data_IF_222277829399
#
_entry.id   IF_222277829399
#
_cell.length_a   1.000
_cell.length_b   1.000
_cell.length_c   1.000
_cell.angle_alpha   90.00
_cell.angle_beta   90.00
_cell.angle_gamma   90.00
#
_symmetry.space_group_name_H-M   'P 1'
#
loop_
_entity.id
_entity.type
_entity.pdbx_description
1 polymer ?
#
# COMPACT_ATOMS: atom_id res chain seq x y z
N UNK A 1 8.86 -32.48 -1.11
CA UNK A 1 9.34 -32.08 0.59
C UNK A 1 8.72 -30.81 0.26
N UNK A 2 8.64 -30.43 1.48
CA UNK A 2 7.97 -28.70 2.17
C UNK A 2 8.70 -28.08 1.66
N UNK A 3 7.61 -26.83 1.05
CA UNK A 3 8.04 -25.72 0.86
C UNK A 3 9.19 -25.06 1.90
N UNK A 4 8.14 -25.24 3.20
CA UNK A 4 9.15 -24.74 4.42
C UNK A 4 10.37 -25.75 4.84
N UNK A 5 10.14 -27.01 5.04
CA UNK A 5 11.10 -28.01 5.15
C UNK A 5 12.65 -26.84 4.34
N UNK A 6 12.43 -27.01 2.94
CA UNK A 6 13.19 -26.33 1.61
C UNK A 6 13.87 -25.00 2.33
N UNK A 7 13.22 -23.77 2.38
CA UNK A 7 13.41 -22.69 3.12
C UNK A 7 14.22 -22.75 4.17
N UNK A 8 13.94 -23.68 5.19
CA UNK A 8 15.02 -23.87 6.32
C UNK A 8 16.07 -24.34 5.94
N UNK A 9 16.71 -25.00 4.77
CA UNK A 9 17.98 -25.23 4.09
C UNK A 9 18.78 -24.03 3.98
N UNK A 10 17.93 -22.94 3.70
CA UNK A 10 19.09 -22.01 3.17
C UNK A 10 18.53 -20.59 4.19
N UNK A 11 18.10 -20.54 5.74
CA UNK A 11 18.05 -19.53 6.05
C UNK A 11 19.59 -19.14 6.76
N UNK A 12 20.85 -20.11 6.83
CA UNK A 12 22.12 -20.10 7.27
C UNK A 12 22.28 -18.87 6.26
N UNK A 13 22.14 -19.49 5.06
CA UNK A 13 22.91 -18.62 4.11
C UNK A 13 22.28 -17.24 3.64
N UNK A 14 20.95 -17.15 4.42
CA UNK A 14 20.43 -15.83 3.50
C UNK A 14 20.83 -14.75 5.19
N UNK A 15 20.98 -15.41 6.35
CA UNK A 15 21.55 -14.67 7.39
C UNK A 15 22.54 -13.93 7.07
N UNK A 16 23.50 -15.12 6.66
CA UNK A 16 25.36 -14.65 5.74
C UNK A 16 25.01 -13.58 4.76
N UNK A 17 23.86 -13.24 3.67
CA UNK A 17 24.12 -12.73 2.84
C UNK A 17 23.34 -10.97 3.65
N UNK A 18 22.39 -11.11 4.54
CA UNK A 18 21.86 -10.23 5.45
C UNK A 18 23.20 -9.36 6.34
N UNK A 19 23.91 -10.05 7.09
CA UNK A 19 24.88 -9.82 7.88
C UNK A 19 26.63 -9.22 6.94
N UNK A 20 26.56 -10.00 5.57
CA UNK A 20 27.71 -9.65 4.78
C UNK A 20 27.88 -8.89 3.65
N UNK A 21 26.61 -8.78 2.88
CA UNK A 21 26.71 -8.14 1.38
C UNK A 21 26.99 -6.74 1.26
N UNK A 22 28.10 -6.54 0.66
CA UNK A 22 27.77 -5.03 0.25
C UNK A 22 27.74 -5.09 -1.31
N UNK A 23 26.96 -5.96 -1.54
CA UNK A 23 26.68 -6.09 -3.40
C UNK A 23 24.90 -5.74 -2.97
N UNK A 24 24.33 -4.73 -4.03
CA UNK A 24 23.03 -4.67 -4.10
C UNK A 24 22.07 -5.57 -5.15
N UNK A 25 23.06 -6.04 -6.62
CA UNK A 25 22.66 -7.32 -6.72
C UNK A 25 22.13 -8.33 -6.34
N UNK A 26 23.37 -8.34 -5.60
CA UNK A 26 23.46 -10.16 -4.52
C UNK A 26 22.16 -10.18 -4.00
N UNK A 27 21.57 -9.16 -3.31
CA UNK A 27 20.37 -9.54 -2.00
C UNK A 27 19.13 -9.35 -3.25
N UNK A 28 19.22 -8.69 -3.92
CA UNK A 28 17.88 -9.03 -5.54
C UNK A 28 18.01 -10.04 -5.61
N UNK A 29 18.65 -11.08 -6.47
CA UNK A 29 19.01 -12.14 -6.83
C UNK A 29 18.89 -13.49 -6.31
N UNK A 30 19.47 -13.01 -4.63
CA UNK A 30 18.65 -14.14 -3.62
C UNK A 30 17.34 -14.21 -3.20
N UNK A 31 16.75 -12.93 -2.79
CA UNK A 31 15.44 -12.79 -2.60
C UNK A 31 14.14 -12.67 -3.73
N UNK A 32 14.83 -12.98 -4.85
CA UNK A 32 14.01 -13.38 -5.87
C UNK A 32 14.39 -15.29 -5.62
N UNK A 33 15.24 -15.94 -5.83
CA UNK A 33 15.61 -17.30 -5.35
C UNK A 33 14.95 -17.76 -4.19
N UNK A 34 15.11 -17.46 -3.11
CA UNK A 34 15.06 -17.74 -1.76
C UNK A 34 14.09 -16.72 -0.86
N UNK A 35 13.02 -16.68 -1.51
CA UNK A 35 12.08 -15.21 -0.99
C UNK A 35 11.47 -15.97 0.54
N UNK A 36 11.13 -16.82 0.81
CA UNK A 36 10.81 -17.44 2.15
C UNK A 36 11.99 -17.28 3.20
N UNK A 37 13.28 -17.70 2.99
CA UNK A 37 14.40 -17.97 3.73
C UNK A 37 14.86 -16.29 3.98
N UNK A 38 14.93 -15.44 3.11
CA UNK A 38 15.17 -14.59 2.98
C UNK A 38 14.22 -13.41 3.85
N UNK A 39 12.87 -13.22 3.59
CA UNK A 39 11.69 -13.30 4.37
C UNK A 39 11.95 -13.37 5.75
N UNK A 40 12.32 -14.69 6.00
CA UNK A 40 12.28 -15.24 7.52
C UNK A 40 13.39 -14.57 8.33
N UNK A 41 14.49 -14.59 8.00
CA UNK A 41 15.65 -13.79 8.63
C UNK A 41 15.35 -12.50 8.43
N UNK A 42 15.02 -11.61 7.36
CA UNK A 42 14.62 -10.18 7.87
C UNK A 42 13.68 -10.04 8.77
N UNK A 43 12.59 -10.44 8.99
CA UNK A 43 11.57 -10.56 10.30
C UNK A 43 12.26 -10.97 11.41
N UNK A 44 12.92 -11.85 11.64
CA UNK A 44 14.01 -11.90 12.86
C UNK A 44 14.55 -11.18 13.35
N UNK A 45 15.58 -10.40 12.21
CA UNK A 45 15.89 -8.79 12.30
C UNK A 45 15.59 -7.91 12.95
N UNK A 46 14.22 -7.38 12.24
CA UNK A 46 13.85 -6.56 12.83
C UNK A 46 13.26 -7.11 14.20
N UNK A 47 12.43 -8.07 15.07
CA UNK A 47 12.05 -8.58 15.88
C UNK A 47 13.37 -8.56 17.23
N UNK A 48 14.21 -8.59 16.43
CA UNK A 48 15.87 -8.60 17.21
C UNK A 48 16.31 -7.33 17.54
N UNK A 49 15.84 -6.68 16.31
CA UNK A 49 16.50 -5.34 16.16
C UNK A 49 17.95 -5.19 16.18
N UNK A 50 18.16 -5.97 15.33
CA UNK A 50 19.64 -6.31 14.23
C UNK A 50 19.90 -5.41 14.19
N UNK A 51 21.16 -4.46 14.26
CA UNK A 51 21.60 -3.86 12.98
C UNK A 51 22.09 -4.03 11.60
N UNK A 52 22.19 -5.29 11.48
CA UNK A 52 22.25 -6.22 9.95
C UNK A 52 20.88 -5.79 9.09
N UNK A 53 19.54 -5.21 9.59
CA UNK A 53 18.50 -4.91 9.22
C UNK A 53 18.49 -3.65 8.64
N UNK A 54 19.00 -2.56 9.12
CA UNK A 54 19.36 -1.27 9.13
C UNK A 54 20.58 -1.00 7.43
N UNK A 55 21.49 -1.74 7.56
CA UNK A 55 22.44 -2.13 6.87
C UNK A 55 22.58 -3.00 5.64
N UNK A 56 22.12 -4.08 5.82
CA UNK A 56 21.10 -4.11 4.68
C UNK A 56 20.12 -3.50 3.53
N UNK A 57 18.87 -2.46 3.93
CA UNK A 57 18.33 -1.59 3.75
C UNK A 57 19.14 -0.45 2.97
N UNK A 58 20.44 0.04 3.65
CA UNK A 58 21.16 1.06 3.28
C UNK A 58 21.64 0.63 1.79
N UNK A 59 22.22 -0.60 2.09
CA UNK A 59 23.11 -1.49 0.55
C UNK A 59 21.70 -1.47 -0.22
N UNK A 60 20.60 -2.03 -0.07
CA UNK A 60 19.88 -1.76 -1.43
C UNK A 60 19.46 -0.01 -1.71
N UNK A 61 19.14 0.61 -0.93
CA UNK A 61 19.34 2.07 -0.87
C UNK A 61 20.04 2.71 -1.81
N UNK A 62 21.76 2.53 -1.71
CA UNK A 62 22.50 2.46 -2.61
C UNK A 62 22.33 2.07 -4.23
N UNK A 63 22.00 0.75 -4.36
CA UNK A 63 21.81 0.09 -5.57
C UNK A 63 20.71 0.96 -6.18
N UNK A 64 19.67 1.12 -5.38
CA UNK A 64 18.51 1.85 -5.99
C UNK A 64 19.02 3.37 -6.50
N UNK A 65 19.82 3.86 -6.02
CA UNK A 65 20.28 5.80 -6.40
C UNK A 65 21.59 5.17 -7.59
N UNK A 66 21.83 3.90 -7.82
CA UNK A 66 22.83 3.31 -8.85
C UNK A 66 21.83 3.46 -9.78
N UNK A 67 20.88 2.81 -9.92
CA UNK A 67 19.90 2.05 -10.70
C UNK A 67 18.74 3.28 -11.51
N UNK A 68 19.02 4.62 -10.50
CA UNK A 68 18.39 5.39 -11.11
C UNK A 68 19.12 6.62 -11.44
N UNK A 69 20.56 6.48 -11.42
CA UNK A 69 21.45 7.26 -12.13
C UNK A 69 21.74 6.85 -13.66
N UNK A 70 21.18 5.91 -14.40
CA UNK A 70 21.37 5.42 -15.91
C UNK A 70 20.03 4.12 -15.81
N UNK A 71 19.00 4.68 -15.68
CA UNK A 71 18.05 3.92 -16.02
C UNK A 71 17.39 2.76 -17.31
N UNK A 72 18.25 3.70 -18.21
CA UNK A 72 17.91 2.83 -19.49
C UNK A 72 19.29 1.84 -19.88
N UNK A 73 20.37 1.60 -18.94
CA UNK A 73 21.51 0.85 -18.93
C UNK A 73 20.79 -0.48 -18.04
N UNK A 74 21.24 -1.77 -18.97
CA UNK A 74 20.80 -3.01 -17.93
C UNK A 74 22.14 -3.56 -17.46
N UNK A 75 23.05 -2.47 -17.02
CA UNK A 75 24.23 -2.61 -16.40
C UNK A 75 23.89 -3.01 -14.71
N UNK A 76 25.03 -4.34 -14.82
CA UNK A 76 25.07 -4.52 -13.19
C UNK A 76 25.51 -3.53 -12.01
N UNK A 77 25.52 -3.64 -11.01
CA UNK A 77 25.80 -2.71 -10.17
C UNK A 77 26.93 -2.39 -9.40
N UNK A 78 28.07 -3.31 -9.91
CA UNK A 78 29.61 -3.15 -9.79
C UNK A 78 29.64 -2.37 -11.60
N UNK A 79 29.30 -2.42 -12.44
CA UNK A 79 29.36 -1.82 -13.42
C UNK A 79 29.19 0.29 -13.09
N UNK A 80 27.80 0.29 -12.63
CA UNK A 80 27.12 1.72 -11.96
C UNK A 80 27.88 2.08 -10.69
N UNK A 81 28.32 1.39 -10.33
CA UNK A 81 29.33 2.09 -9.13
C UNK A 81 30.27 2.35 -9.41
N UNK A 82 30.98 1.54 -10.91
CA UNK A 82 32.46 1.92 -11.01
C UNK A 82 31.83 3.32 -12.15
N UNK A 83 31.12 3.76 -12.70
CA UNK A 83 30.27 4.65 -13.61
C UNK A 83 30.63 6.08 -12.40
N UNK A 84 29.66 5.80 -11.14
CA UNK A 84 29.10 6.94 -10.59
C UNK A 84 30.22 7.05 -9.40
N UNK A 85 30.98 6.23 -8.69
CA UNK A 85 31.59 6.41 -7.50
C UNK A 85 33.11 6.25 -7.99
N UNK A 86 33.63 5.59 -9.04
CA UNK A 86 34.87 5.21 -9.59
C UNK A 86 35.19 4.10 -8.85
N UNK A 87 36.21 3.50 -9.15
CA UNK A 87 37.29 2.01 -8.69
C UNK A 87 36.44 0.83 -8.49
N UNK A 88 36.73 0.53 -7.88
CA UNK A 88 36.41 -1.41 -7.21
C UNK A 88 35.57 -1.45 -6.17
N UNK A 89 34.15 -1.71 -6.18
CA UNK A 89 33.29 -1.74 -4.86
C UNK A 89 33.51 -2.63 -3.69
N UNK A 90 33.70 -1.81 -3.12
CA UNK A 90 34.13 -2.41 -1.27
C UNK A 90 33.68 -3.51 -1.20
N UNK A 91 34.54 -4.89 -0.90
CA UNK A 91 34.27 -5.99 -0.28
C UNK A 91 33.78 -5.55 1.27
N UNK A 92 33.77 -5.12 1.99
CA UNK A 92 33.43 -4.62 3.83
C UNK A 92 32.20 -3.38 3.45
N UNK A 93 31.18 -4.03 3.93
CA UNK A 93 29.96 -2.85 4.16
C UNK A 93 30.44 -1.27 4.80
N UNK A 94 31.42 -1.23 5.63
CA UNK A 94 31.34 0.02 6.18
C UNK A 94 32.15 0.51 5.37
N UNK A 95 33.35 0.51 4.27
CA UNK A 95 33.86 1.08 3.16
C UNK A 95 32.81 1.48 2.13
N UNK A 96 31.96 0.83 1.78
CA UNK A 96 30.64 1.21 0.89
C UNK A 96 30.30 2.26 1.29
N UNK A 97 30.02 1.98 2.73
CA UNK A 97 29.08 3.35 3.11
C UNK A 97 29.90 4.62 2.87
N UNK A 98 31.16 4.38 3.52
CA UNK A 98 32.13 5.52 4.02
C UNK A 98 32.44 6.25 2.41
N UNK A 99 32.14 5.25 1.34
CA UNK A 99 32.84 5.52 -0.16
C UNK A 99 31.34 6.84 -0.63
N UNK A 100 30.35 6.59 0.30
CA UNK A 100 29.22 6.86 -0.81
C UNK A 100 28.75 8.09 0.68
N UNK A 101 29.20 8.35 1.67
CA UNK A 101 28.67 8.62 3.13
C UNK A 101 28.64 10.51 2.50
N UNK A 102 29.45 10.99 1.45
CA UNK A 102 29.46 12.56 0.90
C UNK A 102 27.58 11.94 0.14
N UNK A 103 27.07 11.63 0.05
CA UNK A 103 25.83 11.46 -1.17
C UNK A 103 24.75 12.20 -0.03
N UNK A 104 25.19 11.83 1.46
CA UNK A 104 24.35 12.51 2.41
C UNK A 104 24.62 14.15 2.70
N UNK A 105 25.51 14.52 3.09
CA UNK A 105 26.55 15.34 3.33
C UNK A 105 25.41 17.08 3.56
N UNK A 106 25.07 17.12 2.81
CA UNK A 106 25.02 18.95 2.44
C UNK A 106 23.74 19.98 2.43
N UNK A 107 22.69 18.60 3.03
CA UNK A 107 21.62 20.04 3.01
C UNK A 107 20.31 18.98 4.22
N UNK A 108 19.86 20.19 5.12
CA UNK A 108 19.04 19.85 5.94
C UNK A 108 17.89 18.97 5.64
N UNK A 109 17.36 19.04 4.48
CA UNK A 109 16.23 18.34 4.02
C UNK A 109 16.69 16.99 3.51
N UNK A 110 17.84 16.90 3.20
CA UNK A 110 18.73 15.43 2.77
C UNK A 110 18.47 13.88 3.99
N UNK A 111 18.16 14.48 5.74
CA UNK A 111 18.05 13.46 5.98
C UNK A 111 16.73 12.98 6.26
N UNK A 112 15.51 13.79 6.02
CA UNK A 112 14.40 13.13 5.38
C UNK A 112 14.58 12.35 4.42
N UNK A 113 14.72 13.18 3.64
CA UNK A 113 14.77 11.94 2.55
C UNK A 113 15.63 10.79 2.51
N UNK A 114 16.73 10.69 3.03
CA UNK A 114 17.67 9.57 3.43
C UNK A 114 16.64 8.33 4.33
N UNK A 115 16.10 9.21 5.54
CA UNK A 115 15.14 8.54 6.13
C UNK A 115 14.27 7.28 5.10
N UNK A 116 13.42 8.67 4.11
CA UNK A 116 12.44 7.82 3.83
C UNK A 116 13.10 6.72 2.92
N UNK A 117 14.06 7.07 1.46
CA UNK A 117 14.86 6.54 0.67
C UNK A 117 15.41 5.04 1.60
N UNK A 118 15.26 5.27 2.81
CA UNK A 118 15.62 4.01 3.53
C UNK A 118 14.79 3.23 4.23
N UNK A 119 13.59 3.50 4.02
CA UNK A 119 12.49 2.85 4.74
C UNK A 119 11.70 2.23 3.48
N UNK A 120 11.42 3.34 2.40
CA UNK A 120 11.68 2.50 0.94
C UNK A 120 12.03 1.20 0.86
N UNK A 121 13.75 1.22 0.65
CA UNK A 121 14.28 0.50 0.46
C UNK A 121 14.06 -0.69 1.42
N UNK A 122 14.12 -0.41 2.00
CA UNK A 122 13.65 -1.91 3.36
C UNK A 122 12.45 -2.45 2.97
N UNK A 123 11.44 -1.26 2.63
CA UNK A 123 9.81 -1.67 2.16
C UNK A 123 9.86 -2.39 0.98
N UNK A 124 10.80 -2.38 0.07
CA UNK A 124 10.94 -3.02 -1.58
C UNK A 124 11.75 -4.52 -1.46
N UNK A 125 12.64 -4.48 0.03
CA UNK A 125 12.94 -5.50 0.17
C UNK A 125 11.98 -6.76 0.69
N UNK A 126 11.32 -6.08 1.54
CA UNK A 126 10.59 -6.93 2.29
C UNK A 126 9.58 -7.64 1.14
N UNK A 127 8.74 -6.51 0.13
CA UNK A 127 8.10 -6.76 -1.01
C UNK A 127 8.51 -7.86 -1.98
N UNK A 128 9.87 -7.75 -2.27
CA UNK A 128 10.45 -8.58 -2.85
C UNK A 128 10.49 -10.61 -2.49
N UNK A 129 10.07 -10.13 -1.12
CA UNK A 129 10.61 -11.31 -0.78
C UNK A 129 9.07 -12.22 -0.07
N UNK A 130 8.04 -11.21 -0.47
CA UNK A 130 6.49 -11.79 -0.76
C UNK A 130 5.88 -12.03 -2.11
N UNK A 131 6.05 -11.15 -2.52
CA UNK A 131 5.71 -10.88 -3.98
C UNK A 131 6.91 -11.04 -5.42
N UNK A 132 8.25 -11.48 -5.43
CA UNK A 132 8.96 -11.51 -6.34
C UNK A 132 8.72 -11.47 -7.69
N UNK A 133 7.73 -11.85 -8.15
CA UNK A 133 7.17 -12.21 -9.13
C UNK A 133 6.46 -9.95 -9.89
N UNK A 134 6.59 -9.65 -9.23
CA UNK A 134 6.53 -8.18 -9.30
C UNK A 134 7.40 -7.25 -9.63
N UNK A 135 8.25 -7.63 -9.15
CA UNK A 135 10.08 -7.25 -9.56
C UNK A 135 10.89 -7.98 -10.26
N UNK A 136 10.51 -9.61 -10.54
CA UNK A 136 10.94 -10.18 -11.96
C UNK A 136 11.28 -9.49 -13.09
N UNK A 137 10.85 -8.19 -13.59
CA UNK A 137 11.23 -7.59 -15.01
C UNK A 137 11.88 -6.15 -14.91
N UNK A 138 12.26 -5.61 -13.77
CA UNK A 138 13.43 -4.51 -13.58
C UNK A 138 12.65 -3.05 -14.38
N UNK A 139 11.07 -3.31 -14.40
CA UNK A 139 10.61 -1.88 -15.24
C UNK A 139 10.07 -1.46 -14.44
N UNK A 140 10.51 -1.39 -13.34
CA UNK A 140 9.93 0.06 -12.13
C UNK A 140 10.76 1.11 -12.02
N UNK A 141 12.09 1.36 -13.16
CA UNK A 141 12.92 2.52 -14.05
C UNK A 141 11.75 2.86 -15.39
N UNK A 142 12.02 4.22 -15.47
CA UNK A 142 10.53 4.29 -16.68
C UNK A 142 11.52 4.06 -18.34
N UNK A 143 10.43 2.82 -19.00
CA UNK A 143 11.11 2.52 -20.10
C UNK A 143 10.90 3.95 -20.86
N UNK A 144 11.76 3.95 -22.29
CA UNK A 144 11.90 4.77 -23.31
C UNK A 144 10.01 5.37 -23.92
N UNK A 145 10.39 6.76 -24.17
CA UNK A 145 9.17 7.51 -24.50
C UNK A 145 10.09 7.11 -25.92
N UNK A 146 9.53 6.73 -26.99
CA UNK A 146 10.17 6.65 -28.58
C UNK A 146 9.48 7.23 -29.13
N UNK A 147 9.77 8.55 -29.72
CA UNK A 147 9.31 9.65 -30.03
C UNK A 147 8.21 9.68 -31.11
N UNK A 148 7.90 8.41 -31.97
CA UNK A 148 7.30 8.26 -32.98
C UNK A 148 5.48 7.75 -32.94
N UNK A 149 4.95 7.46 -32.33
CA UNK A 149 3.54 7.04 -31.99
C UNK A 149 2.81 7.61 -30.87
N UNK A 150 1.58 8.53 -31.94
CA UNK A 150 0.66 9.09 -31.13
C UNK A 150 -0.02 8.49 -30.42
N UNK A 151 -0.49 7.79 -29.87
CA UNK A 151 -1.68 7.24 -28.67
C UNK A 151 -2.66 8.69 -28.29
N UNK A 152 -3.91 8.72 -28.84
CA UNK A 152 -4.73 10.04 -28.80
C UNK A 152 -5.44 9.59 -26.91
N UNK A 153 -4.66 10.59 -26.22
CA UNK A 153 -5.49 10.47 -25.38
C UNK A 153 -6.57 12.01 -25.10
N UNK A 154 -7.62 12.10 -25.47
CA UNK A 154 -8.63 13.04 -25.10
C UNK A 154 -8.62 13.55 -23.59
N UNK A 155 -8.20 14.53 -23.38
CA UNK A 155 -8.65 15.57 -22.27
C UNK A 155 -9.76 15.47 -20.91
N UNK A 156 -9.56 15.68 -20.00
CA UNK A 156 -9.32 16.95 -19.47
C UNK A 156 -8.23 17.41 -18.17
N UNK A 157 -6.81 17.73 -18.47
CA UNK A 157 -6.11 18.78 -17.71
C UNK A 157 -5.94 18.63 -15.96
N UNK A 158 -5.13 17.90 -16.32
CA UNK A 158 -3.95 18.37 -14.97
C UNK A 158 -2.82 18.36 -15.99
N UNK A 159 -1.98 19.57 -15.66
CA UNK A 159 -0.22 19.53 -16.27
C UNK A 159 0.53 18.88 -15.78
N UNK A 160 1.17 17.52 -16.04
CA UNK A 160 1.96 16.83 -15.57
C UNK A 160 3.49 18.22 -15.81
N UNK A 161 4.47 18.64 -15.18
CA UNK A 161 5.15 19.36 -15.57
C UNK A 161 6.84 18.80 -15.86
N UNK A 162 7.14 18.31 -17.55
CA UNK A 162 7.93 17.74 -18.36
C UNK A 162 9.48 18.27 -17.79
N UNK A 163 10.26 17.65 -16.79
CA UNK A 163 11.25 17.89 -16.19
C UNK A 163 12.12 16.93 -16.64
N UNK A 164 12.13 16.37 -18.35
CA UNK A 164 13.96 16.48 -18.42
C UNK A 164 14.29 17.91 -18.02
N UNK A 165 16.17 16.58 -17.07
CA UNK A 165 17.10 16.56 -16.66
C UNK A 165 18.10 16.76 -17.72
N UNK A 166 18.98 17.99 -18.30
CA UNK A 166 19.83 18.35 -19.24
C UNK A 166 20.95 17.40 -18.13
N UNK A 167 21.67 16.62 -18.96
CA UNK A 167 22.44 15.54 -18.81
C UNK A 167 23.89 15.91 -18.31
N UNK A 168 23.69 17.15 -17.57
CA UNK A 168 25.09 18.24 -17.58
C UNK A 168 25.23 18.32 -15.80
N UNK A 169 24.56 18.39 -15.04
CA UNK A 169 24.70 18.89 -13.52
C UNK A 169 24.29 17.22 -12.79
N UNK A 170 24.59 16.26 -12.52
CA UNK A 170 24.20 15.23 -11.77
C UNK A 170 24.58 15.03 -10.39
N UNK A 171 23.99 15.46 -9.20
CA UNK A 171 24.03 15.63 -7.95
C UNK A 171 22.91 14.29 -7.30
N UNK A 172 23.78 13.04 -5.92
CA UNK A 172 23.00 12.69 -5.94
C UNK A 172 21.53 12.43 -4.98
N UNK A 173 21.43 14.27 -4.51
CA UNK A 173 20.76 14.85 -3.65
C UNK A 173 19.18 14.77 -5.20
N UNK A 174 19.61 15.44 -6.42
CA UNK A 174 18.66 15.20 -7.01
C UNK A 174 18.01 13.78 -7.32
N UNK A 175 18.99 12.80 -7.22
CA UNK A 175 18.60 10.96 -7.40
C UNK A 175 17.53 10.63 -6.54
N UNK A 176 17.98 11.48 -4.85
CA UNK A 176 17.50 10.89 -3.78
C UNK A 176 15.86 11.35 -3.82
N UNK A 177 16.24 12.62 -4.31
CA UNK A 177 14.48 13.44 -4.53
C UNK A 177 13.96 13.07 -5.21
N UNK A 178 14.06 12.64 -6.47
CA UNK A 178 13.52 11.78 -7.52
C UNK A 178 13.07 10.48 -7.42
N UNK A 179 14.12 9.90 -6.60
CA UNK A 179 13.22 8.69 -5.81
C UNK A 179 12.12 8.82 -5.02
N UNK A 180 12.36 9.82 -4.07
CA UNK A 180 11.54 10.17 -2.83
C UNK A 180 9.79 10.66 -3.66
N UNK A 181 10.18 11.81 -4.58
CA UNK A 181 8.93 12.25 -5.61
C UNK A 181 8.42 11.19 -6.14
N UNK A 182 9.31 10.35 -7.19
CA UNK A 182 8.49 9.04 -8.12
C UNK A 182 7.72 8.21 -6.93
N UNK A 183 8.36 7.78 -5.83
CA UNK A 183 8.26 6.99 -4.90
C UNK A 183 6.41 7.27 -3.84
N UNK A 184 6.99 8.41 -4.00
CA UNK A 184 5.78 8.82 -2.90
C UNK A 184 4.49 8.94 -4.19
N UNK A 185 4.94 9.76 -5.13
CA UNK A 185 3.76 9.59 -6.39
C UNK A 185 3.19 8.24 -6.99
N UNK A 186 3.57 7.04 -6.83
CA UNK A 186 3.89 5.52 -6.71
C UNK A 186 3.07 5.02 -5.68
N UNK A 187 3.74 5.33 -4.55
CA UNK A 187 2.64 4.94 -3.16
C UNK A 187 1.74 5.58 -3.44
N UNK A 188 1.73 6.88 -3.52
CA UNK A 188 0.53 7.81 -3.76
C UNK A 188 -0.43 7.23 -4.95
N UNK A 189 0.16 6.21 -5.32
CA UNK A 189 -0.65 5.72 -6.93
C UNK A 189 -1.34 4.25 -6.52
N UNK A 190 0.03 3.47 -5.25
CA UNK A 190 -0.62 2.11 -4.92
C UNK A 190 -1.97 2.55 -3.54
N UNK A 191 -2.06 3.35 -3.27
CA UNK A 191 -2.83 4.24 -2.76
C UNK A 191 -3.94 4.51 -2.98
N UNK A 192 -3.69 5.19 -4.16
CA UNK A 192 -4.73 6.16 -5.10
C UNK A 192 -5.60 5.08 -6.43
N UNK A 193 -4.87 3.86 -6.18
CA UNK A 193 -5.54 3.02 -7.02
C UNK A 193 -6.56 2.59 -6.04
N UNK A 194 -6.92 3.23 -4.65
CA UNK A 194 -8.23 3.22 -4.09
C UNK A 194 -8.53 4.82 -3.86
N UNK A 195 -8.29 5.52 -4.41
CA UNK A 195 -8.76 7.09 -4.74
C UNK A 195 -8.47 7.68 -5.48
N UNK A 196 -9.04 8.93 -6.32
CA UNK A 196 -8.10 10.18 -6.66
C UNK A 196 -9.05 11.29 -6.67
N UNK A 197 -8.13 12.29 -6.06
CA UNK A 197 -8.31 13.98 -6.20
C UNK A 197 -9.33 14.80 -7.37
N UNK A 198 -10.04 15.72 -6.74
CA UNK A 198 -9.19 17.01 -7.18
C UNK A 198 -10.14 18.22 -6.47
N UNK A 199 -9.48 19.24 -5.84
CA UNK A 199 -8.80 20.78 -6.16
C UNK A 199 -10.23 21.54 -6.00
N UNK A 200 -9.83 22.81 -5.45
CA UNK A 200 -10.01 24.41 -6.23
C UNK A 200 -9.62 25.24 -5.45
N UNK A 201 -8.44 26.29 -5.58
CA UNK A 201 -7.87 27.16 -5.68
C UNK A 201 -8.45 28.45 -4.79
N UNK A 202 -8.09 30.15 -4.64
CA UNK A 202 -6.61 30.19 -4.49
C UNK A 202 -6.84 31.49 -3.25
N UNK A 203 -5.60 32.14 -2.89
CA UNK A 203 -5.07 33.50 -2.67
C UNK A 203 -5.54 34.61 -1.88
N UNK A 204 -4.83 35.54 -1.15
CA UNK A 204 -3.68 35.33 -0.19
C UNK A 204 -3.45 36.62 0.65
N UNK A 205 -2.32 36.88 1.36
CA UNK A 205 -1.92 38.14 2.29
C UNK A 205 -1.53 37.70 4.04
N UNK A 206 -0.19 38.08 4.50
CA UNK A 206 0.40 39.21 4.57
C UNK A 206 1.30 39.34 5.51
N UNK A 207 2.50 38.91 5.95
CA UNK A 207 3.07 39.49 6.94
C UNK A 207 4.07 38.83 8.36
N UNK A 208 4.88 38.73 8.47
CA UNK A 208 6.04 39.15 9.44
C UNK A 208 5.96 39.49 10.80
N UNK A 209 6.71 39.07 11.49
CA UNK A 209 8.33 38.69 11.60
C UNK A 209 8.24 38.46 13.15
N UNK A 210 9.74 37.90 13.56
CA UNK A 210 10.46 37.63 14.92
C UNK A 210 10.24 36.34 15.77
N UNK A 211 11.04 35.41 15.41
CA UNK A 211 12.38 35.18 16.03
C UNK A 211 12.02 34.79 17.50
N UNK A 212 12.49 33.43 18.38
CA UNK A 212 13.08 33.43 19.33
C UNK A 212 13.06 31.61 19.91
N UNK A 213 13.78 30.86 19.52
CA UNK A 213 14.85 30.04 19.74
C UNK A 213 13.95 28.74 20.23
N UNK A 214 14.67 27.87 19.67
CA UNK A 214 14.90 26.27 19.96
C UNK A 214 13.57 25.25 20.55
N UNK A 215 13.84 23.88 19.89
CA UNK A 215 13.46 22.96 19.51
C UNK A 215 11.76 23.11 19.21
N UNK A 216 11.73 22.10 17.61
CA UNK A 216 10.58 21.18 17.18
C UNK A 216 11.39 20.67 16.16
N UNK A 217 11.98 19.80 15.83
CA UNK A 217 11.78 19.04 14.58
C UNK A 217 10.89 18.06 15.32
N UNK A 218 10.13 17.48 14.53
CA UNK A 218 8.96 15.98 14.08
C UNK A 218 10.22 14.59 13.71
N UNK A 219 10.73 14.07 15.24
CA UNK A 219 10.82 13.07 14.84
C UNK A 219 9.83 11.35 14.95
N UNK A 220 10.41 10.29 13.64
CA UNK A 220 9.69 9.27 14.02
C UNK A 220 9.54 8.74 15.09
N UNK A 221 8.81 8.83 16.38
CA UNK A 221 8.58 8.05 17.46
C UNK A 221 9.41 6.20 17.51
N UNK A 222 10.56 5.72 18.09
CA UNK A 222 11.03 4.42 17.94
C UNK A 222 10.75 3.95 19.46
N UNK A 223 10.07 3.52 20.05
CA UNK A 223 10.04 3.06 21.69
C UNK A 223 10.16 1.48 21.51
N UNK A 224 10.99 1.22 22.34
CA UNK A 224 11.65 0.10 22.54
C UNK A 224 10.83 -0.71 24.03
N UNK A 225 10.10 -1.83 23.70
CA UNK A 225 9.62 -2.37 25.40
C UNK A 225 10.67 -3.38 25.57
N UNK A 226 11.01 -3.00 26.89
CA UNK A 226 11.68 -4.12 27.70
C UNK A 226 10.78 -5.30 28.14
N UNK A 227 10.84 -6.61 27.55
CA UNK A 227 10.04 -7.88 28.34
C UNK A 227 10.18 -8.69 26.53
N UNK A 228 10.76 -10.42 27.50
CA UNK A 228 10.36 -11.01 26.29
C UNK A 228 9.11 -11.71 26.62
N UNK A 229 8.55 -11.01 25.08
CA UNK A 229 7.46 -11.81 24.02
C UNK A 229 6.93 -10.95 23.47
N UNK A 230 7.10 -11.51 22.22
CA UNK A 230 6.79 -10.45 20.67
C UNK A 230 6.92 -9.12 20.53
N UNK A 231 7.60 -8.18 20.64
CA UNK A 231 7.27 -6.86 20.46
C UNK A 231 6.94 -6.84 18.94
N UNK A 232 5.16 -6.03 18.59
CA UNK A 232 5.39 -5.68 17.54
C UNK A 232 5.66 -3.79 17.21
N UNK A 233 6.24 -3.71 16.61
CA UNK A 233 6.67 -2.06 16.18
C UNK A 233 5.56 -1.55 14.90
N UNK A 234 5.35 -0.77 15.67
CA UNK A 234 4.04 0.26 14.86
C UNK A 234 4.57 1.09 14.02
N UNK A 235 4.50 1.30 12.54
CA UNK A 235 4.87 2.16 11.49
C UNK A 235 3.81 3.33 11.16
N UNK A 236 3.90 4.02 11.87
CA UNK A 236 2.77 5.32 11.71
C UNK A 236 3.01 6.33 10.62
N UNK A 237 1.91 6.84 9.96
CA UNK A 237 2.33 7.13 8.47
C UNK A 237 2.13 8.91 9.77
N UNK A 238 3.17 9.77 10.06
CA UNK A 238 3.47 11.08 10.48
C UNK A 238 2.85 11.91 9.30
N UNK A 239 2.72 11.74 8.28
CA UNK A 239 2.34 12.57 7.12
C UNK A 239 1.31 13.63 7.92
N UNK A 240 1.40 15.09 7.38
CA UNK A 240 0.19 16.03 7.47
C UNK A 240 -0.94 15.62 6.79
N UNK A 241 -1.88 15.45 6.81
CA UNK A 241 -3.61 14.98 6.09
C UNK A 241 -3.99 16.18 5.85
N UNK A 242 -4.73 16.38 5.15
CA UNK A 242 -5.52 17.66 4.77
C UNK A 242 -6.38 18.10 5.37
N UNK A 243 -6.57 19.20 6.16
CA UNK A 243 -7.23 19.81 7.54
C UNK A 243 -8.38 19.31 7.56
N UNK A 244 -9.24 19.13 6.85
CA UNK A 244 -10.12 18.44 6.75
C UNK A 244 -10.49 16.77 5.94
N UNK A 245 -9.39 16.46 6.38
CA UNK A 245 -9.37 14.93 5.41
C UNK A 245 -10.27 14.23 6.89
N UNK A 246 -11.45 13.37 6.37
CA UNK A 246 -12.17 12.28 7.81
C UNK A 246 -11.51 11.30 6.87
N UNK A 247 -11.05 10.69 8.21
CA UNK A 247 -10.28 9.22 8.84
C UNK A 247 -10.83 7.90 9.03
N UNK A 248 -10.71 7.06 8.59
CA UNK A 248 -11.18 5.55 8.59
C UNK A 248 -9.74 4.77 9.33
N UNK A 249 -9.09 4.36 10.34
CA UNK A 249 -8.54 3.50 10.29
C UNK A 249 -9.08 2.30 11.42
N UNK A 250 -8.37 0.70 10.33
CA UNK A 250 -9.44 -0.55 10.74
C UNK A 250 -8.00 -1.45 10.15
N UNK A 251 -8.28 -2.59 11.15
CA UNK A 251 -7.33 -3.37 11.31
C UNK A 251 -6.99 -3.92 12.63
N UNK A 252 -6.00 -5.27 12.61
CA UNK A 252 -5.56 -5.87 13.69
C UNK A 252 -4.23 -4.64 14.11
N UNK A 253 -4.75 -3.88 15.51
CA UNK A 253 -3.42 -2.98 15.52
C UNK A 253 -2.65 -3.43 16.95
N UNK A 254 -2.82 -5.02 17.41
CA UNK A 254 -2.16 -5.88 18.06
C UNK A 254 -1.94 -5.73 19.44
N UNK A 255 -2.55 -3.89 19.68
CA UNK A 255 -2.56 -3.65 21.20
C UNK A 255 -4.22 -3.33 21.67
N UNK A 256 -4.73 -2.99 22.88
CA UNK A 256 -6.04 -3.14 23.47
C UNK A 256 -5.90 -1.64 23.77
N UNK A 257 -7.02 -1.07 22.71
CA UNK A 257 -6.68 0.49 23.80
C UNK A 257 -7.88 0.67 24.84
N UNK A 258 -8.68 0.03 25.44
CA UNK A 258 -9.12 0.24 26.79
C UNK A 258 -8.71 -1.23 27.54
N UNK A 259 -7.60 -1.37 28.46
CA UNK A 259 -7.10 -2.84 28.79
C UNK A 259 -8.42 -3.24 29.59
N UNK A 260 -9.29 -2.47 30.40
CA UNK A 260 -9.77 -2.89 31.72
C UNK A 260 -11.04 -3.70 30.75
N UNK A 261 -11.61 -3.72 30.02
CA UNK A 261 -12.39 -4.11 28.75
C UNK A 261 -12.06 -4.96 27.78
N UNK A 262 -11.26 -4.45 27.18
CA UNK A 262 -10.74 -4.77 25.85
C UNK A 262 -9.92 -6.44 26.24
N UNK A 263 -9.10 -6.93 27.30
CA UNK A 263 -8.48 -7.92 27.84
C UNK A 263 -9.14 -8.85 28.90
N UNK A 264 -8.97 -10.20 28.40
CA UNK A 264 -9.77 -10.53 29.89
C UNK A 264 -8.64 -10.96 30.86
N UNK A 265 -7.56 -10.24 31.41
CA UNK A 265 -6.52 -10.23 31.88
C UNK A 265 -6.46 -9.05 32.89
N UNK A 266 -7.00 -8.97 34.14
CA UNK A 266 -6.84 -7.80 34.82
C UNK A 266 -5.25 -7.79 35.64
N UNK A 267 -4.69 -8.01 34.51
CA UNK A 267 -2.74 -7.47 34.79
C UNK A 267 -2.88 -6.19 34.06
N UNK A 268 -2.77 -5.09 34.17
CA UNK A 268 -2.44 -3.50 33.75
C UNK A 268 -0.79 -3.47 33.50
N UNK A 269 -0.70 -4.10 31.80
CA UNK A 269 0.95 -3.74 31.63
C UNK A 269 0.91 -2.29 31.13
N UNK A 270 1.90 -1.36 31.77
CA UNK A 270 1.61 0.16 30.94
C UNK A 270 2.65 -0.42 29.32
N UNK A 271 2.08 -0.52 28.69
CA UNK A 271 2.96 -0.93 27.37
C UNK A 271 3.15 0.27 26.51
N UNK A 272 4.17 1.33 26.68
CA UNK A 272 4.54 2.25 25.62
C UNK A 272 3.67 2.29 24.26
N UNK A 273 4.22 1.24 23.68
CA UNK A 273 3.78 0.96 21.79
C UNK A 273 2.31 1.48 21.71
N UNK A 274 1.32 1.41 23.29
CA UNK A 274 0.01 1.30 22.93
C UNK A 274 -0.58 3.24 23.41
N UNK A 275 0.65 3.67 24.13
CA UNK A 275 0.30 5.40 24.47
C UNK A 275 0.78 5.90 23.49
N UNK A 276 1.71 5.31 22.10
CA UNK A 276 2.10 6.01 21.30
C UNK A 276 0.64 5.75 19.77
N UNK A 277 -0.01 4.66 20.22
CA UNK A 277 -1.09 4.12 19.24
C UNK A 277 -2.35 5.07 19.58
N UNK A 278 -2.42 5.36 21.03
CA UNK A 278 -3.40 6.15 21.28
C UNK A 278 -2.69 7.68 21.22
N UNK A 279 -1.68 8.27 21.22
CA UNK A 279 -1.29 9.74 20.68
C UNK A 279 -1.66 9.83 18.91
N UNK A 280 -1.17 8.78 18.42
CA UNK A 280 -1.71 8.84 16.80
C UNK A 280 -2.72 8.50 16.27
N UNK A 281 -3.89 8.07 17.31
CA UNK A 281 -5.17 7.84 16.68
C UNK A 281 -5.74 9.30 17.39
N UNK A 282 -5.54 9.33 18.89
CA UNK A 282 -5.97 10.99 18.99
C UNK A 282 -5.18 12.33 17.75
N UNK A 283 -4.41 12.45 16.88
CA UNK A 283 -3.84 13.20 16.34
C UNK A 283 -4.67 13.16 14.97
N UNK A 284 -5.26 12.11 14.81
CA UNK A 284 -6.25 11.63 13.67
C UNK A 284 -7.65 12.03 14.12
N UNK A 285 -7.40 12.43 15.08
CA UNK A 285 -9.06 12.65 16.13
C UNK A 285 -10.31 11.68 15.61
N UNK A 286 -9.84 10.12 15.56
CA UNK A 286 -10.30 9.35 15.09
C UNK A 286 -10.86 8.54 16.43
N UNK A 287 -12.14 8.16 16.64
CA UNK A 287 -13.14 7.50 17.39
C UNK A 287 -13.32 5.80 17.43
N UNK A 288 -13.28 5.06 18.52
CA UNK A 288 -13.59 3.63 18.90
C UNK A 288 -15.49 3.49 18.42
N UNK A 289 -15.62 3.67 17.09
CA UNK A 289 -17.54 3.13 16.72
C UNK A 289 -18.02 2.04 17.55
N UNK A 290 -17.55 0.98 17.45
CA UNK A 290 -18.35 -0.09 18.38
C UNK A 290 -18.26 0.23 20.41
N UNK A 291 -16.90 1.13 20.42
CA UNK A 291 -17.05 1.17 21.65
C UNK A 291 -18.38 2.44 22.07
N UNK A 292 -18.73 3.33 21.32
CA UNK A 292 -19.74 4.26 21.62
C UNK A 292 -21.20 3.61 22.09
N UNK A 293 -20.99 2.60 21.20
CA UNK A 293 -22.44 1.92 20.98
C UNK A 293 -22.46 0.79 22.26
N UNK A 294 -21.16 0.13 22.61
CA UNK A 294 -21.04 -0.88 23.48
C UNK A 294 -20.45 -0.57 24.90
N UNK A 295 -20.58 0.53 25.68
CA UNK A 295 -19.50 1.22 26.51
C UNK A 295 -18.70 0.00 27.49
N UNK A 296 -19.68 -0.88 28.13
CA UNK A 296 -19.63 -1.82 29.07
C UNK A 296 -19.22 -3.22 28.27
N UNK A 297 -19.56 -3.58 26.87
CA UNK A 297 -19.63 -4.86 26.53
C UNK A 297 -18.26 -5.85 26.44
N UNK A 298 -17.59 -6.38 26.23
CA UNK A 298 -16.55 -7.39 26.45
C UNK A 298 -16.53 -8.21 25.15
N UNK A 299 -15.81 -7.78 24.17
CA UNK A 299 -15.19 -8.37 23.10
C UNK A 299 -13.80 -8.90 22.69
N UNK A 300 -13.95 -10.01 22.03
CA UNK A 300 -12.16 -10.47 22.28
C UNK A 300 -11.97 -10.79 20.78
N UNK A 301 -11.34 -10.35 19.78
CA UNK A 301 -11.39 -10.10 18.48
C UNK A 301 -10.10 -11.05 18.29
N UNK A 302 -8.67 -11.36 18.84
CA UNK A 302 -7.69 -12.12 18.67
C UNK A 302 -7.77 -13.75 18.52
N UNK A 303 -6.22 -14.47 18.43
CA UNK A 303 -6.41 -15.42 18.18
C UNK A 303 -7.65 -16.18 19.42
N UNK A 304 -7.39 -17.73 19.43
CA UNK A 304 -7.70 -18.65 20.22
C UNK A 304 -6.80 -19.13 20.95
N UNK A 305 -7.23 -19.04 22.38
CA UNK A 305 -8.59 -18.90 22.89
C UNK A 305 -8.56 -17.30 23.29
N UNK A 306 -9.52 -16.74 22.89
CA UNK A 306 -9.50 -15.04 23.21
C UNK A 306 -9.43 -14.17 23.99
N UNK A 307 -8.68 -13.65 23.95
CA UNK A 307 -7.92 -13.10 25.59
C UNK A 307 -8.56 -11.45 25.45
N UNK A 308 -8.09 -10.91 24.12
CA UNK A 308 -8.07 -9.40 23.69
C UNK A 308 -8.27 -8.90 22.17
N UNK A 309 -9.04 -7.54 22.71
CA UNK A 309 -9.72 -7.17 21.14
C UNK A 309 -8.72 -6.25 20.58
N UNK A 310 -8.03 -6.64 19.45
CA UNK A 310 -7.00 -6.21 18.54
C UNK A 310 -7.93 -5.67 17.00
N UNK A 311 -8.68 -5.88 16.87
CA UNK A 311 -9.26 -5.34 15.41
C UNK A 311 -10.40 -4.37 16.12
N UNK A 312 -10.24 -3.60 14.94
CA UNK A 312 -10.70 -2.22 15.30
C UNK A 312 -11.69 -1.39 13.83
N UNK A 313 -12.18 -0.48 14.11
CA UNK A 313 -12.39 0.12 12.80
C UNK A 313 -12.85 1.38 13.29
N UNK A 314 -12.31 2.54 13.42
CA UNK A 314 -12.31 3.62 13.78
C UNK A 314 -12.33 4.58 13.09
N UNK A 315 -12.85 5.72 13.17
CA UNK A 315 -13.66 6.55 12.64
C UNK A 315 -13.57 8.23 12.98
N UNK A 316 -13.15 8.69 12.05
CA UNK A 316 -13.68 10.43 12.38
C UNK A 316 -14.72 10.83 12.93
N UNK A 317 -14.59 11.63 14.01
CA UNK A 317 -16.11 11.72 14.95
C UNK A 317 -17.53 12.82 13.71
N UNK A 318 -16.24 13.41 12.80
CA UNK A 318 -17.69 13.62 11.75
C UNK A 318 -18.26 12.65 11.02
N UNK A 319 -17.33 11.44 10.54
CA UNK A 319 -18.02 10.20 9.84
C UNK A 319 -18.99 9.60 10.62
N UNK A 320 -18.57 9.65 11.95
CA UNK A 320 -19.25 8.75 12.72
C UNK A 320 -20.56 9.30 13.11
N UNK A 321 -20.65 10.66 13.33
CA UNK A 321 -22.00 11.15 13.54
C UNK A 321 -23.18 11.34 11.88
N UNK A 322 -22.35 11.38 11.19
CA UNK A 322 -23.00 11.36 9.46
C UNK A 322 -23.75 10.25 9.01
N UNK A 323 -22.84 9.27 9.24
CA UNK A 323 -23.15 8.00 7.86
C UNK A 323 -22.80 6.78 8.93
N UNK A 324 -22.63 7.23 10.16
CA UNK A 324 -22.59 5.37 10.89
C UNK A 324 -24.15 4.82 11.60
N UNK A 325 -24.12 3.64 11.31
CA UNK A 325 -25.23 3.11 11.54
C UNK A 325 -24.68 2.30 12.51
N UNK A 326 -24.07 1.13 12.77
CA UNK A 326 -24.01 -0.08 13.33
C UNK A 326 -22.57 -0.76 13.17
N UNK A 327 -22.14 -1.78 14.04
CA UNK A 327 -21.18 -2.50 14.01
C UNK A 327 -21.36 -4.01 14.35
N UNK A 328 -21.00 -4.67 14.15
CA UNK A 328 -20.84 -6.21 14.58
C UNK A 328 -18.84 -6.96 14.67
N UNK A 329 -19.28 -7.89 15.33
CA UNK A 329 -18.18 -9.14 15.25
C UNK A 329 -18.51 -9.95 14.82
N UNK A 330 -17.95 -10.78 13.88
CA UNK A 330 -18.51 -12.50 13.38
C UNK A 330 -17.58 -13.01 13.12
N UNK A 331 -17.48 -14.37 12.99
CA UNK A 331 -16.47 -15.30 12.84
C UNK A 331 -17.11 -15.91 11.19
N UNK A 332 -15.98 -15.69 10.45
CA UNK A 332 -16.18 -15.93 9.12
C UNK A 332 -15.15 -16.65 8.95
N UNK A 333 -15.38 -17.63 7.50
CA UNK A 333 -14.28 -19.13 7.43
C UNK A 333 -13.25 -18.70 6.79
N UNK A 334 -13.03 -17.45 6.59
CA UNK A 334 -11.87 -16.78 6.06
C UNK A 334 -11.27 -15.77 6.71
N UNK A 335 -11.61 -15.64 7.79
CA UNK A 335 -11.07 -14.40 9.29
C UNK A 335 -9.63 -14.87 9.77
N UNK A 336 -9.41 -16.45 9.52
CA UNK A 336 -8.49 -16.79 10.49
C UNK A 336 -8.69 -16.99 12.10
N UNK A 337 -7.74 -17.26 12.40
CA UNK A 337 -8.55 -17.54 14.14
C UNK A 337 -8.92 -15.36 14.92
N UNK A 338 -8.88 -15.10 14.07
CA UNK A 338 -9.75 -13.92 14.42
C UNK A 338 -10.97 -13.68 14.05
N UNK A 339 -12.41 -12.48 15.03
CA UNK A 339 -13.08 -11.82 14.56
C UNK A 339 -13.12 -10.86 13.10
N UNK A 340 -13.66 -11.00 12.24
CA UNK A 340 -13.82 -9.82 11.38
C UNK A 340 -14.77 -9.15 11.93
N UNK A 341 -14.34 -7.26 12.58
CA UNK A 341 -15.10 -6.62 12.32
C UNK A 341 -15.68 -5.92 11.37
N UNK A 342 -17.42 -5.98 11.52
CA UNK A 342 -18.10 -5.09 9.94
C UNK A 342 -18.99 -3.99 10.91
N UNK A 343 -18.19 -2.72 10.24
CA UNK A 343 -19.38 -1.45 10.59
C UNK A 343 -20.41 -1.75 8.92
N UNK A 344 -21.42 -0.86 9.60
CA UNK A 344 -22.56 -0.24 8.61
C UNK A 344 -22.94 1.13 8.24
N UNK A 345 -22.53 1.64 7.38
CA UNK A 345 -23.01 2.97 7.02
C UNK A 345 -23.92 3.39 6.64
N UNK A 346 -25.23 3.91 7.25
CA UNK A 346 -26.19 4.96 6.89
C UNK A 346 -26.16 5.24 5.52
N UNK A 347 -27.02 4.71 4.65
CA UNK A 347 -26.85 4.93 3.42
C UNK A 347 -26.78 6.54 3.08
N UNK A 348 -26.10 7.43 2.92
CA UNK A 348 -26.14 8.54 2.55
C UNK A 348 -26.86 8.60 1.16
N UNK A 349 -28.02 9.37 1.34
CA UNK A 349 -28.83 9.37 0.10
C UNK A 349 -28.41 10.39 -1.13
N UNK A 350 -27.12 10.48 -0.79
CA UNK A 350 -26.15 11.46 -1.42
C UNK A 350 -24.88 10.85 -2.24
N UNK A 351 -24.47 10.65 -3.26
CA UNK A 351 -22.96 10.58 -3.91
C UNK A 351 -23.23 9.30 -4.12
N UNK A 352 -23.53 9.12 -5.64
CA UNK A 352 -23.92 8.08 -6.55
C UNK A 352 -22.75 8.67 -7.42
N UNK A 353 -21.46 9.24 -6.35
CA UNK A 353 -20.50 9.51 -7.76
C UNK A 353 -20.25 8.68 -8.44
N UNK A 354 -19.95 8.66 -9.42
CA UNK A 354 -19.41 7.56 -11.25
C UNK A 354 -18.34 6.82 -10.34
N UNK A 355 -18.43 5.66 -9.96
CA UNK A 355 -17.24 5.17 -8.88
C UNK A 355 -17.20 4.25 -10.16
N UNK A 356 -15.25 3.81 -10.33
CA UNK A 356 -14.70 2.87 -11.30
C UNK A 356 -15.51 1.51 -11.34
N UNK A 357 -16.63 1.16 -12.36
CA UNK A 357 -17.27 -0.12 -12.32
C UNK A 357 -16.43 -0.90 -12.14
N UNK A 358 -17.51 -1.89 -10.96
CA UNK A 358 -16.89 -2.91 -10.13
C UNK A 358 -17.60 -4.32 -10.78
N UNK A 359 -17.11 -5.49 -11.03
CA UNK A 359 -17.49 -6.41 -11.88
C UNK A 359 -18.47 -6.92 -10.87
N UNK A 360 -19.95 -6.94 -11.36
CA UNK A 360 -20.80 -8.01 -10.23
C UNK A 360 -20.62 -9.03 -10.52
N UNK A 361 -20.61 -9.64 -9.18
CA UNK A 361 -20.33 -11.28 -8.62
C UNK A 361 -21.45 -11.76 -9.78
N UNK A 362 -23.13 -11.22 -9.40
CA UNK A 362 -23.96 -11.95 -10.33
C UNK A 362 -23.73 -12.09 -11.85
N UNK A 363 -23.09 -10.93 -12.63
CA UNK A 363 -22.27 -11.41 -13.88
C UNK A 363 -22.16 -12.74 -14.06
N UNK A 364 -21.42 -13.55 -13.53
CA UNK A 364 -21.06 -14.52 -13.25
C UNK A 364 -22.39 -16.13 -12.26
N UNK A 365 -23.45 -15.60 -12.50
CA UNK A 365 -24.31 -16.65 -12.20
C UNK A 365 -25.10 -16.60 -13.43
N UNK A 366 -24.81 -16.18 -15.00
CA UNK A 366 -25.59 -16.49 -16.23
C UNK A 366 -24.51 -17.26 -16.93
N UNK A 367 -24.48 -18.90 -16.91
CA UNK A 367 -23.64 -19.75 -17.70
C UNK A 367 -22.90 -19.21 -18.47
N UNK A 368 -23.80 -18.84 -19.66
CA UNK A 368 -23.40 -18.38 -20.91
C UNK A 368 -22.24 -16.59 -21.09
N UNK A 369 -22.21 -15.91 -19.98
CA UNK A 369 -21.19 -15.26 -19.93
C UNK A 369 -19.89 -16.06 -19.25
N UNK A 370 -20.06 -16.93 -18.35
CA UNK A 370 -19.11 -17.98 -17.79
C UNK A 370 -18.19 -18.59 -18.68
N UNK A 371 -18.95 -19.19 -20.15
CA UNK A 371 -18.48 -20.21 -20.93
C UNK A 371 -18.02 -18.78 -22.16
N UNK A 372 -18.66 -17.88 -22.70
CA UNK A 372 -17.56 -17.01 -23.25
C UNK A 372 -16.41 -16.47 -22.54
N UNK A 373 -16.25 -16.46 -21.36
CA UNK A 373 -14.52 -15.68 -21.13
C UNK A 373 -14.18 -16.92 -20.96
N UNK A 374 -14.52 -18.40 -20.97
CA UNK A 374 -14.19 -19.59 -20.97
C UNK A 374 -13.38 -19.56 -22.28
N UNK A 375 -13.97 -19.14 -23.39
CA UNK A 375 -13.89 -19.61 -24.62
C UNK A 375 -12.63 -18.69 -25.39
N UNK A 376 -13.08 -17.41 -25.05
CA UNK A 376 -11.63 -16.06 -25.41
C UNK A 376 -10.88 -16.23 -24.61
N UNK A 377 -10.87 -16.90 -23.40
CA UNK A 377 -9.63 -17.39 -22.52
C UNK A 377 -8.36 -18.29 -23.46
N UNK A 378 -9.57 -19.52 -23.48
CA UNK A 378 -8.72 -20.70 -24.74
C UNK A 378 -8.37 -19.78 -26.22
N UNK A 379 -8.72 -18.76 -26.74
CA UNK A 379 -8.52 -18.22 -27.97
C UNK A 379 -7.04 -17.62 -27.20
N UNK A 380 -6.90 -16.70 -26.25
CA UNK A 380 -5.91 -15.80 -25.99
C UNK A 380 -4.60 -16.73 -25.05
N UNK A 381 -4.67 -17.67 -25.32
CA UNK A 381 -3.77 -18.82 -24.67
C UNK A 381 -2.59 -19.13 -25.94
N UNK A 382 -3.15 -19.49 -26.54
CA UNK A 382 -2.30 -19.79 -27.83
C UNK A 382 -1.02 -18.85 -28.32
N UNK A 383 -1.62 -17.59 -28.38
CA UNK A 383 -1.45 -15.97 -28.86
C UNK A 383 -0.72 -15.76 -27.97
N UNK A 384 -0.48 -15.95 -26.11
CA UNK A 384 0.49 -15.56 -25.29
C UNK A 384 1.78 -16.81 -25.33
N UNK A 385 1.73 -17.90 -25.75
CA UNK A 385 2.38 -18.82 -25.79
C UNK A 385 3.21 -18.54 -27.06
N UNK A 386 2.65 -17.78 -28.12
CA UNK A 386 3.84 -17.84 -28.93
C UNK A 386 4.42 -16.24 -29.38
N UNK A 387 3.61 -15.02 -28.24
CA UNK A 387 3.99 -13.90 -28.33
C UNK A 387 5.82 -13.41 -27.66
N UNK A 388 6.05 -12.93 -28.15
CA UNK A 388 7.29 -12.08 -27.65
C UNK A 388 7.18 -11.16 -26.22
N UNK A 389 5.96 -10.45 -26.31
CA UNK A 389 5.62 -9.90 -25.18
C UNK A 389 3.99 -9.99 -24.72
N UNK A 390 4.05 -11.49 -24.15
CA UNK A 390 3.19 -11.74 -23.69
C UNK A 390 2.11 -11.06 -22.22
N UNK A 391 2.90 -10.21 -21.54
CA UNK A 391 2.32 -9.11 -21.06
C UNK A 391 1.37 -8.19 -21.51
N UNK A 392 1.94 -7.88 -22.65
CA UNK A 392 0.60 -7.00 -23.53
C UNK A 392 -0.26 -7.40 -24.03
N UNK A 393 0.05 -9.03 -24.70
CA UNK A 393 -1.33 -9.36 -24.95
C UNK A 393 -2.29 -9.68 -23.78
N UNK A 394 -2.03 -10.02 -22.31
CA UNK A 394 -3.03 -10.44 -21.19
C UNK A 394 -3.39 -8.65 -20.75
N UNK A 395 -2.53 -7.89 -21.02
CA UNK A 395 -3.70 -6.63 -20.70
C UNK A 395 -4.40 -6.17 -21.60
N UNK A 396 -4.42 -6.44 -22.89
CA UNK A 396 -5.06 -6.04 -23.96
C UNK A 396 -6.52 -7.09 -23.83
N UNK A 397 -6.08 -8.23 -23.60
CA UNK A 397 -7.54 -9.50 -23.43
C UNK A 397 -8.31 -8.37 -21.80
N UNK A 398 -7.39 -8.44 -21.07
CA UNK A 398 -8.23 -7.89 -19.48
C UNK A 398 -8.95 -7.09 -19.90
N UNK A 399 -8.77 -5.80 -20.64
CA UNK A 399 -9.31 -4.47 -21.08
C UNK A 399 -10.34 -5.07 -22.01
N UNK A 400 -10.12 -6.00 -22.91
CA UNK A 400 -11.36 -5.97 -23.87
C UNK A 400 -12.53 -6.86 -23.04
N UNK A 401 -12.34 -7.91 -21.91
CA UNK A 401 -13.34 -8.82 -21.21
C UNK A 401 -14.03 -7.77 -20.02
N UNK A 402 -13.13 -6.99 -19.81
CA UNK A 402 -13.94 -5.89 -18.98
C UNK A 402 -15.24 -4.68 -19.83
N UNK A 403 -14.49 -4.35 -20.83
CA UNK A 403 -15.57 -3.39 -21.98
C UNK A 403 -16.89 -4.87 -22.30
N UNK A 404 -16.45 -5.75 -22.53
CA UNK A 404 -17.59 -6.17 -22.53
C UNK A 404 -18.49 -7.10 -21.50
N UNK A 405 -18.11 -7.16 -20.40
CA UNK A 405 -19.00 -7.07 -19.03
C UNK A 405 -19.43 -5.76 -18.65
N UNK A 406 -19.00 -4.76 -19.07
CA UNK A 406 -19.17 -3.55 -18.70
C UNK A 406 -20.66 -3.44 -19.63
N UNK A 407 -20.86 -3.53 -20.59
CA UNK A 407 -21.82 -3.37 -22.21
C UNK A 407 -23.02 -4.47 -21.72
N UNK A 408 -22.55 -5.65 -20.53
CA UNK A 408 -23.28 -6.76 -20.80
C UNK A 408 -24.36 -6.14 -19.70
N UNK A 409 -23.54 -5.72 -18.68
CA UNK A 409 -24.32 -5.66 -17.15
C UNK A 409 -25.15 -4.12 -17.66
N UNK A 410 -25.10 -3.13 -18.50
CA UNK A 410 -25.39 -2.05 -18.78
C UNK A 410 -26.72 -2.40 -19.60
N UNK A 411 -26.25 -3.44 -20.23
CA UNK A 411 -27.68 -4.19 -21.56
C UNK A 411 -28.88 -4.77 -19.77
N UNK A 412 -28.36 -5.20 -19.17
CA UNK A 412 -28.94 -6.21 -18.19
C UNK A 412 -29.89 -5.24 -16.91
N UNK A 413 -29.02 -4.08 -16.77
CA UNK A 413 -29.59 -2.64 -15.57
C UNK A 413 -30.69 -2.00 -16.70
N UNK A 414 -30.06 -2.08 -17.82
CA UNK A 414 -31.73 -1.09 -18.81
C UNK A 414 -32.76 -1.85 -18.87
N UNK A 415 -33.05 -2.92 -19.39
CA UNK A 415 -34.10 -4.40 -19.27
C UNK A 415 -34.78 -4.90 -17.80
N UNK A 416 -33.79 -4.65 -16.61
CA UNK A 416 -34.43 -4.66 -15.48
C UNK A 416 -35.38 -3.37 -15.13
N UNK A 417 -35.12 -2.34 -15.53
CA UNK A 417 -35.39 -1.47 -15.14
C UNK A 417 -36.49 -0.93 -16.17
N UNK A 418 -36.54 -1.47 -17.70
CA UNK A 418 -37.73 -1.26 -18.64
C UNK A 418 -39.16 -2.24 -17.43
N UNK A 419 -38.40 -3.44 -17.06
CA UNK A 419 -39.51 -4.29 -16.60
C UNK A 419 -40.02 -3.62 -15.22
N UNK A 420 -39.42 -3.46 -14.30
CA UNK A 420 -39.96 -2.21 -13.49
C UNK A 420 -41.01 -1.51 -13.62
N UNK A 421 -40.83 -0.45 -14.52
CA UNK A 421 -41.11 0.74 -15.43
C UNK A 421 -42.93 -0.28 -15.52
N UNK A 422 -42.79 -1.35 -16.35
CA UNK A 422 -43.88 -1.74 -17.18
C UNK A 422 -44.60 -2.66 -15.47
N UNK A 423 -44.29 -3.28 -14.49
CA UNK A 423 -44.59 -4.01 -13.54
C UNK A 423 -45.76 -2.79 -12.93
N UNK A 424 -45.06 -1.95 -12.68
CA UNK A 424 -45.84 -0.40 -12.03
C UNK A 424 -46.90 0.23 -12.69
N UNK A 425 -46.72 -0.06 -13.85
CA UNK A 425 -47.79 0.78 -14.66
C UNK A 425 -49.00 -0.34 -15.11
N UNK A 426 -48.62 -1.54 -15.21
CA UNK A 426 -49.41 -2.80 -14.62
C UNK A 426 -50.39 -2.74 -13.50
N UNK A 427 -49.52 -2.00 -12.45
CA UNK A 427 -49.88 -1.75 -10.73
C UNK A 427 -50.84 -1.46 -11.01
N UNK A 428 -50.50 0.25 -11.10
CA UNK A 428 -51.09 1.14 -11.52
C UNK A 428 -52.45 1.17 -11.95
N UNK A 429 -52.76 0.40 -13.16
CA UNK A 429 -53.76 0.13 -13.53
C UNK A 429 -54.69 -0.71 -13.25
N UNK A 430 -54.14 -2.21 -12.51
CA UNK A 430 -54.54 -2.35 -11.08
C UNK A 430 -55.46 -1.82 -10.13
N UNK A 431 -54.69 -0.91 -9.44
CA UNK A 431 -55.27 0.55 -8.71
C UNK A 431 -56.22 0.98 -9.00
N UNK A 432 -55.92 1.63 -10.18
CA UNK A 432 -57.22 2.28 -10.86
C UNK A 432 -58.33 1.30 -11.18
N UNK A 433 -58.35 0.10 -11.62
CA UNK A 433 -59.57 -0.87 -11.67
C UNK A 433 -60.10 -0.87 -10.77
N UNK A 434 -59.67 -1.46 -9.57
CA UNK A 434 -60.51 -1.46 -8.24
C UNK A 434 -61.03 -0.27 -7.73
N UNK A 435 -60.60 0.68 -8.43
CA UNK A 435 -61.23 2.02 -7.27
C UNK A 435 -63.00 2.38 -8.35
N UNK A 436 -62.42 1.90 -9.39
CA UNK A 436 -64.18 2.12 -10.49
C UNK A 436 -64.83 0.95 -10.33
N UNK A 437 -64.41 -0.30 -9.36
CA UNK A 437 -65.38 -0.85 -9.42
C UNK A 437 -66.08 -1.21 -7.90
N UNK A 438 -65.62 0.12 -7.56
CA UNK A 438 -66.80 0.45 -6.08
C UNK A 438 -67.41 1.34 -5.83
#
# INVERSE_FOLDING_TARGET
>A
MDKLLRADLHVTKAASHVAGTSNGDGIIKFASKYPISLHGVLHTCMRDNNPDITNVAQVHMINRVLAASDPSSDNTFLHKWSKSVGGKVPSKRQELFDSVAHWWGDSPNLEKWKLATHALAFFELMMLCTAPTLFCNDHWAPGDLDSNTSLSAASHQCATPTFALPARNFTAQRVIKWCYDNYSQRLSWIYNCRGSQQSLRSRPLSGSTLENIWSTGVPAQRVRSGGSNGAATFFLPTGSFEANASHIVCGDLNTTLCPSIDCSSSVYRHEPSRLSCLEWLSNLGVIDAWRQQHPEERVFTGPQPRKNRLDYILLSESLFQSVYKDSSYVSLPHTGDHLAHIATFANPSQLQVRGYWKCPFSLFDYPIIKEAIEEEADRILGQLRASTHPGTVWEKWKKHVKHLLQRIHQKIRHQEEKDVIRAQAGCNYFSQFQSRTR
#
